data_IF_684300576194
#
_entry.id   IF_684300576194
#
_cell.length_a   1.000
_cell.length_b   1.000
_cell.length_c   1.000
_cell.angle_alpha   90.00
_cell.angle_beta   90.00
_cell.angle_gamma   90.00
#
_symmetry.space_group_name_H-M   'P 1'
#
loop_
_entity.id
_entity.type
_entity.pdbx_description
1 polymer ?
#
# COMPACT_ATOMS: atom_id res chain seq x y z
N UNK A 1 -26.46 -39.45 -1.88
CA UNK A 1 -26.62 -38.86 -0.49
C UNK A 1 -26.66 -37.40 -0.69
N UNK A 2 -27.79 -36.85 -0.10
CA UNK A 2 -28.23 -35.07 -0.10
C UNK A 2 -27.77 -34.81 1.09
N UNK A 3 -26.94 -33.69 0.93
CA UNK A 3 -26.56 -32.74 2.15
C UNK A 3 -28.22 -31.92 2.52
N UNK A 4 -28.46 -31.86 3.82
CA UNK A 4 -29.42 -31.40 4.58
C UNK A 4 -28.64 -29.96 4.87
N UNK A 5 -28.59 -28.92 4.58
CA UNK A 5 -28.55 -27.37 5.53
C UNK A 5 -29.54 -27.14 6.75
N UNK A 6 -28.96 -27.30 7.88
CA UNK A 6 -30.14 -26.94 8.75
C UNK A 6 -29.59 -25.27 8.91
N UNK A 7 -30.54 -24.50 8.85
CA UNK A 7 -30.78 -23.32 9.34
C UNK A 7 -31.13 -22.58 10.54
N UNK A 8 -30.41 -22.13 10.76
CA UNK A 8 -29.80 -21.73 12.39
C UNK A 8 -30.60 -20.17 12.75
N UNK A 9 -31.29 -20.28 13.59
CA UNK A 9 -32.18 -19.13 13.65
C UNK A 9 -31.73 -18.65 15.25
N UNK A 10 -31.07 -17.15 15.25
CA UNK A 10 -30.50 -16.73 16.21
C UNK A 10 -31.48 -15.61 16.91
N UNK A 11 -32.06 -16.42 17.89
CA UNK A 11 -32.92 -15.35 19.01
C UNK A 11 -32.78 -13.80 19.30
N UNK A 12 -32.75 -12.65 18.65
CA UNK A 12 -32.15 -11.31 19.81
C UNK A 12 -33.04 -11.58 20.91
N UNK A 13 -32.34 -11.22 21.85
CA UNK A 13 -32.37 -10.97 23.16
C UNK A 13 -32.90 -9.20 23.15
N UNK A 14 -33.64 -8.61 23.93
CA UNK A 14 -33.95 -7.18 24.26
C UNK A 14 -33.13 -6.58 25.36
N UNK A 15 -32.18 -5.92 25.55
CA UNK A 15 -31.66 -5.09 26.68
C UNK A 15 -32.98 -4.26 27.27
N UNK A 16 -32.93 -5.11 28.42
CA UNK A 16 -33.65 -3.97 29.63
C UNK A 16 -33.35 -2.09 29.93
N UNK A 17 -34.19 -1.47 29.75
CA UNK A 17 -33.60 -0.19 30.85
C UNK A 17 -35.09 -0.40 31.80
N UNK A 18 -34.51 0.10 33.16
CA UNK A 18 -34.79 1.92 33.38
C UNK A 18 -33.61 2.32 34.07
N UNK A 19 -33.75 3.82 33.72
CA UNK A 19 -33.08 4.79 34.38
C UNK A 19 -32.89 5.13 35.49
N UNK A 20 -32.09 4.87 35.75
CA UNK A 20 -31.79 5.55 37.56
C UNK A 20 -30.68 7.04 37.39
N UNK A 21 -31.30 8.23 37.64
CA UNK A 21 -30.74 9.38 37.44
C UNK A 21 -29.32 9.67 38.47
N UNK A 22 -28.46 9.93 38.00
CA UNK A 22 -27.22 10.71 38.52
C UNK A 22 -26.95 11.53 38.48
N UNK A 23 -26.62 12.72 39.70
CA UNK A 23 -26.41 14.06 40.03
C UNK A 23 -25.44 14.53 38.77
N UNK A 24 -25.10 15.84 38.04
CA UNK A 24 -24.38 16.63 37.37
C UNK A 24 -23.00 16.55 37.88
N UNK A 25 -21.64 16.35 37.64
CA UNK A 25 -20.41 16.51 37.55
C UNK A 25 -20.19 16.75 36.13
N UNK A 26 -19.20 18.23 36.15
CA UNK A 26 -18.17 18.80 34.90
C UNK A 26 -17.03 18.01 35.16
N UNK A 27 -17.11 17.23 33.79
CA UNK A 27 -15.97 16.48 32.80
C UNK A 27 -15.29 17.70 31.91
N UNK A 28 -14.09 17.68 32.18
CA UNK A 28 -13.27 18.05 30.64
C UNK A 28 -13.67 17.20 29.85
N UNK A 29 -13.83 18.35 28.64
CA UNK A 29 -14.05 17.87 27.41
C UNK A 29 -13.27 17.26 26.52
N UNK A 30 -12.67 15.99 26.71
CA UNK A 30 -12.14 15.24 26.24
C UNK A 30 -12.63 14.34 24.93
N UNK A 31 -12.80 15.77 24.15
CA UNK A 31 -13.83 15.28 22.83
C UNK A 31 -12.27 15.29 21.64
N UNK A 32 -12.07 14.29 20.98
CA UNK A 32 -11.10 13.94 20.60
C UNK A 32 -11.72 14.89 19.11
N UNK A 33 -10.61 16.21 19.00
CA UNK A 33 -10.55 16.65 17.80
C UNK A 33 -10.22 16.34 16.07
N UNK A 34 -11.26 16.09 15.30
CA UNK A 34 -11.16 14.94 14.08
C UNK A 34 -10.26 15.77 13.18
N UNK A 35 -9.44 15.78 12.54
CA UNK A 35 -8.24 17.02 12.21
C UNK A 35 -8.60 16.33 10.96
N UNK A 36 -9.03 17.12 9.77
CA UNK A 36 -9.54 16.42 8.50
C UNK A 36 -8.00 16.26 7.85
N UNK A 37 -7.15 15.68 7.54
CA UNK A 37 -6.19 15.66 7.05
C UNK A 37 -5.75 16.32 5.47
N UNK A 38 -5.38 17.66 5.30
CA UNK A 38 -5.65 18.64 4.57
C UNK A 38 -5.46 17.76 2.98
N UNK A 39 -5.66 17.45 2.16
CA UNK A 39 -5.55 17.00 0.90
C UNK A 39 -4.48 17.21 -0.13
N UNK A 40 -3.74 19.13 0.10
CA UNK A 40 -2.95 19.27 -0.42
C UNK A 40 -1.73 18.68 0.05
N UNK A 41 -1.41 18.88 1.37
CA UNK A 41 -0.32 17.85 2.04
C UNK A 41 -0.10 16.74 1.91
N UNK A 42 -1.15 15.79 1.01
CA UNK A 42 -1.29 14.38 0.65
C UNK A 42 -0.12 14.48 -0.42
N UNK A 43 -0.67 15.71 -1.77
CA UNK A 43 -0.13 15.85 -2.81
C UNK A 43 1.47 15.95 -3.25
N UNK A 44 2.58 16.25 -2.19
CA UNK A 44 3.63 16.53 -1.83
C UNK A 44 4.98 15.57 -1.74
N UNK A 45 4.16 14.48 -2.10
CA UNK A 45 5.08 13.42 -2.38
C UNK A 45 5.84 13.57 -3.95
N UNK A 46 6.19 14.78 -4.45
CA UNK A 46 6.58 15.18 -5.85
C UNK A 46 7.78 14.81 -6.63
N UNK A 47 7.27 13.69 -7.21
CA UNK A 47 7.95 13.21 -8.42
C UNK A 47 9.23 13.85 -9.17
N UNK A 48 9.06 15.38 -9.09
CA UNK A 48 9.85 16.36 -9.64
C UNK A 48 11.11 16.60 -8.56
N UNK A 49 11.81 15.92 -7.16
CA UNK A 49 12.45 15.94 -6.82
C UNK A 49 13.64 14.45 -6.56
N UNK A 50 13.27 13.63 -8.19
CA UNK A 50 14.23 12.41 -8.23
C UNK A 50 15.73 13.15 -8.16
N UNK A 51 16.81 13.19 -7.11
CA UNK A 51 17.95 13.87 -7.59
C UNK A 51 18.78 12.83 -8.79
N UNK A 52 19.36 13.38 -10.04
CA UNK A 52 19.81 13.17 -10.72
C UNK A 52 21.08 11.58 -10.67
N UNK A 53 21.30 11.91 -9.30
CA UNK A 53 22.23 10.71 -8.31
C UNK A 53 21.79 9.54 -7.99
N UNK A 54 20.04 9.28 -7.94
CA UNK A 54 19.33 8.21 -7.69
C UNK A 54 18.66 7.78 -9.09
N UNK A 55 19.04 8.04 -10.36
CA UNK A 55 18.87 7.25 -11.61
C UNK A 55 20.04 6.45 -12.00
N UNK A 56 19.44 5.44 -11.85
CA UNK A 56 20.20 4.10 -12.34
C UNK A 56 20.36 3.63 -13.82
N UNK A 57 18.90 3.75 -14.16
CA UNK A 57 19.08 3.42 -15.86
C UNK A 57 17.73 4.78 -16.43
N UNK A 58 18.28 5.42 -17.53
CA UNK A 58 17.23 6.35 -17.99
C UNK A 58 16.87 5.65 -19.31
N UNK A 59 15.99 5.78 -20.01
CA UNK A 59 15.58 5.04 -21.17
C UNK A 59 14.88 6.27 -21.80
N UNK A 60 14.95 6.46 -23.40
CA UNK A 60 14.12 7.49 -24.44
C UNK A 60 12.55 7.29 -24.42
N UNK A 61 12.53 6.46 -23.87
CA UNK A 61 11.09 6.12 -23.89
C UNK A 61 9.88 6.76 -22.54
N UNK A 62 11.07 7.87 -21.94
CA UNK A 62 10.33 8.63 -20.49
C UNK A 62 10.45 7.63 -19.13
N UNK A 63 10.91 6.51 -19.47
CA UNK A 63 11.03 5.61 -17.93
C UNK A 63 12.50 5.55 -17.47
N UNK A 64 12.67 5.79 -16.04
CA UNK A 64 13.55 5.57 -15.30
C UNK A 64 13.56 5.02 -14.12
N UNK A 65 14.93 3.85 -13.95
CA UNK A 65 15.09 2.97 -12.95
C UNK A 65 15.69 4.14 -11.85
N UNK A 66 15.20 3.75 -10.76
CA UNK A 66 15.16 4.82 -9.86
C UNK A 66 15.73 4.26 -8.60
N UNK A 67 16.85 4.56 -8.49
CA UNK A 67 17.24 3.87 -6.78
C UNK A 67 16.30 4.92 -5.43
N UNK A 68 15.38 4.25 -4.80
CA UNK A 68 14.62 4.87 -3.46
C UNK A 68 16.19 4.51 -2.20
N UNK A 69 16.86 6.00 -2.00
CA UNK A 69 17.68 5.87 -0.61
C UNK A 69 16.73 5.85 0.92
N UNK A 70 15.31 5.06 0.38
CA UNK A 70 15.27 5.47 1.74
C UNK A 70 15.40 3.68 2.41
N UNK A 71 16.13 3.96 4.22
CA UNK A 71 16.25 2.56 4.15
C UNK A 71 14.96 1.37 4.90
N UNK A 72 14.13 2.14 5.10
CA UNK A 72 12.42 1.51 5.29
C UNK A 72 11.80 0.81 4.64
N UNK A 73 11.92 1.60 3.01
CA UNK A 73 10.86 1.49 2.08
C UNK A 73 11.81 0.25 1.33
N UNK A 74 11.33 -0.71 0.78
CA UNK A 74 11.87 -1.86 0.27
C UNK A 74 10.41 -2.52 -0.56
N UNK A 75 10.56 -2.83 -1.77
CA UNK A 75 9.28 -3.69 -2.61
C UNK A 75 9.79 -4.87 -3.10
N UNK A 76 9.58 -5.97 -3.47
CA UNK A 76 9.23 -7.09 -4.65
C UNK A 76 9.04 -6.02 -5.58
N UNK A 77 9.98 -7.04 -6.73
CA UNK A 77 9.38 -6.56 -7.91
C UNK A 77 8.70 -7.02 -8.80
N UNK A 78 7.46 -6.44 -9.31
CA UNK A 78 6.66 -6.58 -9.84
C UNK A 78 6.09 -8.10 -10.73
N UNK A 79 7.06 -7.92 -12.28
CA UNK A 79 7.36 -8.82 -12.60
C UNK A 79 7.80 -10.39 -12.00
N UNK A 80 8.69 -10.00 -10.99
CA UNK A 80 9.26 -11.27 -10.63
C UNK A 80 8.20 -12.20 -9.96
N UNK A 81 7.06 -11.41 -9.03
CA UNK A 81 6.14 -11.71 -7.79
C UNK A 81 5.15 -12.38 -9.02
N UNK A 82 4.78 -11.59 -10.15
CA UNK A 82 4.05 -12.32 -11.08
C UNK A 82 4.41 -13.96 -11.88
N UNK A 83 5.70 -13.65 -12.40
CA UNK A 83 5.92 -14.71 -13.57
C UNK A 83 6.27 -16.03 -12.20
N UNK A 84 6.38 -15.81 -11.16
CA UNK A 84 6.60 -17.23 -10.04
C UNK A 84 5.46 -17.45 -9.41
N UNK A 85 3.90 -16.75 -9.37
CA UNK A 85 2.83 -17.12 -8.93
C UNK A 85 2.75 -18.09 -7.37
N UNK A 86 4.10 -17.69 -6.96
CA UNK A 86 4.43 -18.86 -5.51
C UNK A 86 3.75 -17.99 -4.44
N UNK A 87 3.18 -18.55 -3.98
CA UNK A 87 2.63 -17.80 -2.59
C UNK A 87 3.52 -17.97 -1.51
N UNK A 88 4.49 -18.46 -1.57
CA UNK A 88 5.85 -18.06 -0.53
C UNK A 88 6.76 -17.23 -1.44
N UNK A 89 6.56 -16.58 -2.42
CA UNK A 89 7.62 -15.76 -2.88
C UNK A 89 8.40 -14.49 -2.08
N UNK A 90 7.57 -14.36 -0.95
CA UNK A 90 8.40 -13.45 -0.05
C UNK A 90 9.64 -14.44 0.56
N UNK A 91 9.69 -15.44 0.86
CA UNK A 91 11.40 -16.08 1.04
C UNK A 91 12.35 -16.52 -0.64
N UNK A 92 11.80 -16.45 -1.15
CA UNK A 92 12.18 -16.83 -2.21
C UNK A 92 13.40 -15.59 -2.77
N UNK A 93 12.22 -14.49 -3.34
CA UNK A 93 12.71 -12.89 -3.93
C UNK A 93 13.02 -12.38 -3.04
N UNK A 94 14.05 -11.34 -3.44
CA UNK A 94 15.00 -10.31 -2.71
C UNK A 94 13.97 -8.91 -2.90
N UNK A 95 14.25 -8.46 -1.34
CA UNK A 95 13.65 -7.34 -1.57
C UNK A 95 14.08 -6.00 -2.24
N UNK A 96 14.02 -5.24 -3.43
CA UNK A 96 14.55 -4.70 -3.98
C UNK A 96 14.20 -2.80 -3.36
N UNK A 97 15.16 -2.11 -3.82
CA UNK A 97 15.29 -0.30 -3.59
C UNK A 97 15.26 0.39 -4.55
N UNK A 98 14.91 -0.37 -5.73
CA UNK A 98 14.54 -0.06 -7.24
C UNK A 98 13.20 0.30 -7.33
N UNK A 99 12.52 1.03 -8.62
CA UNK A 99 11.12 1.65 -8.70
C UNK A 99 11.43 1.94 -10.26
N UNK A 100 10.57 2.20 -10.92
CA UNK A 100 10.05 2.35 -12.45
C UNK A 100 9.57 4.11 -12.04
N UNK A 101 9.59 5.16 -12.39
CA UNK A 101 9.45 6.52 -11.74
C UNK A 101 8.32 6.71 -12.88
N UNK A 102 8.89 6.15 -14.45
CA UNK A 102 7.47 6.48 -15.43
C UNK A 102 6.21 5.07 -15.58
N UNK A 103 6.32 4.42 -14.78
CA UNK A 103 5.37 3.69 -14.75
C UNK A 103 3.79 4.63 -13.84
N UNK A 104 3.08 3.90 -14.17
CA UNK A 104 1.91 4.50 -13.39
C UNK A 104 2.05 3.52 -11.79
N UNK A 105 1.65 4.47 -10.96
CA UNK A 105 1.96 4.06 -9.44
C UNK A 105 3.19 4.05 -9.06
N UNK A 106 4.63 3.95 -10.08
CA UNK A 106 6.22 3.94 -9.16
C UNK A 106 6.29 2.22 -9.40
N UNK A 107 6.61 1.39 -9.94
CA UNK A 107 6.47 0.44 -9.99
C UNK A 107 7.76 -0.45 -9.58
N UNK A 108 7.77 -1.25 -8.46
CA UNK A 108 8.76 -2.03 -8.12
C UNK A 108 9.06 -2.79 -9.11
N UNK A 109 10.31 -2.82 -9.42
CA UNK A 109 11.37 -3.48 -10.61
C UNK A 109 12.43 -3.23 -10.39
N UNK A 110 12.96 -4.60 -10.86
CA UNK A 110 14.22 -5.00 -10.90
C UNK A 110 15.16 -5.11 -11.76
N UNK A 111 16.40 -4.34 -11.81
CA UNK A 111 17.38 -4.19 -13.35
C UNK A 111 16.75 -4.91 -14.84
N UNK A 112 16.87 -6.55 -14.17
CA UNK A 112 16.70 -7.65 -14.94
C UNK A 112 15.12 -7.23 -15.55
N UNK A 113 14.25 -7.15 -14.47
CA UNK A 113 12.82 -6.92 -15.54
C UNK A 113 12.89 -5.42 -16.06
N UNK A 114 13.02 -4.57 -15.47
CA UNK A 114 13.69 -3.28 -16.29
C UNK A 114 13.97 -3.47 -17.75
N UNK A 115 14.86 -3.98 -17.78
CA UNK A 115 15.65 -4.05 -19.37
C UNK A 115 14.64 -4.64 -19.98
N UNK A 116 13.87 -5.87 -20.08
CA UNK A 116 12.82 -6.69 -20.55
C UNK A 116 11.70 -5.93 -20.88
N UNK A 117 10.82 -5.49 -19.49
CA UNK A 117 9.83 -5.14 -19.51
C UNK A 117 9.35 -3.56 -20.25
N UNK A 118 10.80 -2.92 -20.73
CA UNK A 118 10.82 -1.35 -21.27
C UNK A 118 11.82 -1.47 -22.38
N UNK A 119 12.09 -2.02 -22.85
CA UNK A 119 13.62 -2.26 -23.70
C UNK A 119 12.22 -1.58 -24.76
N UNK A 120 13.33 -0.40 -25.24
CA UNK A 120 13.24 -0.13 -26.55
C UNK A 120 13.61 -0.73 -27.60
N UNK A 121 12.70 -1.81 -28.04
CA UNK A 121 12.90 -2.31 -29.22
C UNK A 121 13.33 -1.33 -30.47
N UNK A 122 14.85 -1.27 -31.02
CA UNK A 122 14.84 -0.93 -32.20
C UNK A 122 15.44 -1.85 -33.27
#
# INVERSE_FOLDING_TARGET
MPLILKKIKVKRTKPPSPLKSVPAMNAPSDRPTVVSADADQLLRLDNSTISKDNIVKQLSNGHALVLLKRTRVKGFCVSCIRSMQDPEYKKKLNKIITYCSGCPGGQWICEACFDSSHDIKN
#
